data_IF_529489379295
#
_entry.id   IF_529489379295
#
_cell.length_a   1.000
_cell.length_b   1.000
_cell.length_c   1.000
_cell.angle_alpha   90.00
_cell.angle_beta   90.00
_cell.angle_gamma   90.00
#
_symmetry.space_group_name_H-M   'P 1'
#
loop_
_entity.id
_entity.type
_entity.pdbx_description
1 polymer ?
#
# COMPACT_ATOMS: atom_id res chain seq x y z
N UNK A 1 13.55 4.31 -0.23
CA UNK A 1 13.04 3.34 0.51
C UNK A 1 13.93 3.46 1.82
N UNK A 2 14.20 3.90 3.02
CA UNK A 2 14.76 4.30 4.31
C UNK A 2 14.45 2.50 4.83
N UNK A 3 16.03 1.91 5.08
CA UNK A 3 16.38 0.88 6.13
C UNK A 3 17.09 1.10 7.18
N UNK A 4 16.48 1.65 8.57
CA UNK A 4 17.31 1.67 9.55
C UNK A 4 17.64 0.50 10.25
N UNK A 5 18.80 0.93 11.68
CA UNK A 5 18.65 -0.26 12.10
C UNK A 5 18.06 0.16 13.93
N UNK A 6 17.52 1.26 13.98
CA UNK A 6 16.62 1.50 15.14
C UNK A 6 15.87 2.51 14.91
N UNK A 7 14.89 3.45 15.93
CA UNK A 7 13.60 4.58 15.43
C UNK A 7 14.40 5.41 15.22
N UNK A 8 15.11 5.48 16.13
CA UNK A 8 15.84 6.82 16.16
C UNK A 8 16.77 7.33 14.66
N UNK A 9 17.02 6.41 14.12
CA UNK A 9 17.67 6.28 13.14
C UNK A 9 17.40 6.56 12.01
N UNK A 10 15.81 5.73 12.08
CA UNK A 10 14.54 5.94 11.13
C UNK A 10 14.20 7.32 10.90
N UNK A 11 13.89 8.05 12.47
CA UNK A 11 13.44 9.39 12.42
C UNK A 11 14.06 10.48 11.52
N UNK A 12 15.83 10.45 12.22
CA UNK A 12 16.63 11.22 11.53
C UNK A 12 16.69 11.23 9.95
N UNK A 13 16.57 10.18 9.46
CA UNK A 13 16.75 9.90 8.05
C UNK A 13 15.80 10.09 7.23
N UNK A 14 14.55 9.64 7.73
CA UNK A 14 13.01 10.68 7.37
C UNK A 14 13.28 12.11 7.25
N UNK A 15 13.54 12.78 8.28
CA UNK A 15 13.97 13.85 8.53
C UNK A 15 14.61 15.11 7.28
N UNK A 16 15.85 13.83 7.28
CA UNK A 16 16.85 14.43 6.79
C UNK A 16 16.09 14.30 4.50
N UNK A 17 15.39 13.51 4.59
CA UNK A 17 15.01 13.28 3.29
C UNK A 17 13.50 14.11 3.53
N UNK A 18 13.37 14.76 4.24
CA UNK A 18 11.81 15.92 3.77
C UNK A 18 12.65 17.00 3.95
N UNK A 19 14.03 17.34 4.45
CA UNK A 19 14.86 18.87 4.26
C UNK A 19 15.38 18.97 2.61
N UNK A 20 15.77 17.65 2.37
CA UNK A 20 16.18 17.52 1.21
C UNK A 20 15.57 17.73 -0.26
N UNK A 21 14.34 17.19 -0.04
CA UNK A 21 13.27 16.90 -1.36
C UNK A 21 12.21 17.51 -1.21
N UNK A 22 12.18 18.06 0.26
CA UNK A 22 10.55 18.00 0.64
C UNK A 22 10.48 19.81 -0.26
N UNK A 23 8.99 19.95 -0.60
CA UNK A 23 8.42 21.26 -0.65
C UNK A 23 7.47 21.80 -0.01
N UNK A 24 7.30 23.29 -0.13
CA UNK A 24 6.25 23.92 0.46
C UNK A 24 4.43 23.62 0.47
N UNK A 25 3.87 22.88 1.17
CA UNK A 25 2.72 22.10 1.20
C UNK A 25 1.47 23.62 2.12
N UNK A 26 0.27 23.80 1.25
CA UNK A 26 -1.04 24.50 2.62
C UNK A 26 -0.96 22.94 3.37
N UNK A 27 -1.57 23.20 4.79
CA UNK A 27 -2.09 22.39 5.58
C UNK A 27 -2.89 23.25 6.43
N UNK A 28 -4.23 22.46 7.01
CA UNK A 28 -5.46 23.20 7.76
C UNK A 28 -4.23 23.28 9.37
N UNK A 29 -3.18 22.85 9.32
CA UNK A 29 -1.99 22.89 10.61
C UNK A 29 -1.11 24.31 10.44
N UNK A 30 -1.20 24.73 8.91
CA UNK A 30 -0.07 25.98 8.57
C UNK A 30 0.52 25.58 7.29
N UNK A 31 1.65 26.15 7.27
CA UNK A 31 2.65 25.59 6.24
C UNK A 31 3.70 24.48 6.29
N UNK A 32 3.59 23.29 5.64
CA UNK A 32 4.57 22.19 6.05
C UNK A 32 5.49 21.85 4.80
N UNK A 33 6.44 21.25 5.22
CA UNK A 33 7.55 20.65 4.23
C UNK A 33 7.49 19.71 3.81
N UNK A 34 7.06 18.90 2.72
CA UNK A 34 6.47 17.76 2.11
C UNK A 34 7.10 16.64 1.35
N UNK A 35 7.69 15.76 1.19
CA UNK A 35 8.58 15.16 -0.09
C UNK A 35 7.62 14.07 0.00
N UNK A 36 8.24 13.14 -1.31
CA UNK A 36 7.66 11.94 -1.76
C UNK A 36 7.54 10.44 -1.39
N UNK A 37 6.49 9.85 -1.18
CA UNK A 37 6.12 8.96 -0.25
C UNK A 37 7.36 7.90 -0.46
N UNK A 38 7.49 7.45 1.36
CA UNK A 38 8.69 7.02 1.81
C UNK A 38 8.46 5.21 2.03
N UNK A 39 8.39 4.33 1.89
CA UNK A 39 9.07 3.07 2.95
C UNK A 39 10.04 3.54 3.84
N UNK A 40 9.82 3.37 5.15
CA UNK A 40 10.82 3.39 6.12
C UNK A 40 10.71 1.49 6.74
N UNK A 41 11.87 1.27 6.93
CA UNK A 41 12.09 -0.29 7.98
C UNK A 41 12.45 0.06 8.87
N UNK A 42 11.92 -0.60 9.76
CA UNK A 42 13.32 -0.37 11.23
C UNK A 42 13.51 -1.99 11.73
N UNK A 43 14.67 -2.35 11.79
CA UNK A 43 14.84 -3.87 11.72
C UNK A 43 14.63 -3.96 12.99
N UNK A 44 15.16 -3.56 14.32
CA UNK A 44 15.00 -3.47 15.55
C UNK A 44 14.56 -2.74 16.19
N UNK A 45 12.55 -3.12 16.22
CA UNK A 45 11.68 -2.06 16.82
C UNK A 45 12.34 -2.10 18.16
N UNK A 46 12.13 -1.07 18.94
CA UNK A 46 12.26 -0.84 20.52
C UNK A 46 11.65 0.14 20.74
N UNK A 47 10.93 0.65 22.47
CA UNK A 47 10.35 1.57 23.00
C UNK A 47 10.87 2.51 22.71
N UNK A 48 11.05 3.31 22.04
CA UNK A 48 11.74 5.25 22.56
C UNK A 48 10.78 5.84 23.73
N UNK A 49 9.32 5.91 23.76
CA UNK A 49 8.33 6.59 24.89
C UNK A 49 7.97 5.64 25.68
N UNK A 50 7.14 5.96 26.47
CA UNK A 50 6.10 5.38 27.60
C UNK A 50 4.66 5.67 26.58
N UNK A 51 3.83 4.09 26.31
CA UNK A 51 2.75 4.31 25.58
C UNK A 51 1.71 4.78 26.30
N UNK A 52 1.77 6.47 26.37
CA UNK A 52 0.16 6.92 26.40
C UNK A 52 -0.41 7.22 25.42
N UNK A 53 -1.41 6.94 24.42
CA UNK A 53 -2.15 7.20 23.71
C UNK A 53 -3.21 8.21 24.03
N UNK A 54 -3.86 8.14 25.00
CA UNK A 54 -4.90 8.50 25.89
C UNK A 54 -5.11 9.88 25.25
N UNK A 55 -4.51 10.44 24.99
CA UNK A 55 -4.24 12.05 24.34
C UNK A 55 -4.44 12.18 22.66
N UNK A 56 -4.29 10.75 21.89
CA UNK A 56 -4.42 11.29 20.95
C UNK A 56 -5.61 10.33 19.61
N UNK A 57 -6.43 11.14 19.84
CA UNK A 57 -7.91 10.61 19.34
C UNK A 57 -8.20 10.66 18.34
N UNK A 58 -8.46 9.79 17.24
CA UNK A 58 -9.01 9.67 16.01
C UNK A 58 -10.78 9.58 16.41
N UNK A 59 -10.88 10.41 15.58
CA UNK A 59 -12.47 10.65 15.32
C UNK A 59 -13.59 10.15 16.98
N UNK A 60 -12.31 10.75 17.98
CA UNK A 60 -12.95 10.36 19.36
C UNK A 60 -12.90 9.14 19.83
N UNK A 61 -12.60 8.28 18.93
CA UNK A 61 -11.52 6.80 19.40
C UNK A 61 -10.26 7.06 19.30
N UNK A 62 -9.64 5.89 20.42
CA UNK A 62 -8.16 5.83 20.73
C UNK A 62 -7.74 4.85 19.31
N UNK A 63 -6.69 4.97 18.58
CA UNK A 63 -6.06 3.64 18.52
C UNK A 63 -6.31 2.18 18.65
N UNK A 64 -6.38 2.01 20.53
CA UNK A 64 -6.38 1.29 20.88
C UNK A 64 -7.31 0.54 20.75
N UNK A 65 -8.49 1.13 20.93
CA UNK A 65 -10.11 0.92 20.27
C UNK A 65 -10.20 -0.05 19.54
N UNK A 66 -9.46 0.60 18.48
CA UNK A 66 -9.93 0.15 16.77
C UNK A 66 -9.41 -1.31 16.37
N UNK A 67 -8.04 -1.58 17.59
CA UNK A 67 -7.26 -2.59 17.38
C UNK A 67 -7.40 -4.07 18.09
N UNK A 68 -7.36 -3.29 19.44
CA UNK A 68 -7.31 -4.43 20.72
C UNK A 68 -8.35 -5.75 20.84
N UNK A 69 -9.60 -5.78 19.73
CA UNK A 69 -10.12 -7.13 19.95
C UNK A 69 -9.66 -7.60 18.48
N UNK A 70 -8.90 -7.59 17.96
CA UNK A 70 -8.53 -8.11 16.56
C UNK A 70 -6.91 -8.23 17.21
N UNK A 71 -6.07 -8.28 18.04
CA UNK A 71 -4.96 -8.77 17.72
C UNK A 71 -5.20 -10.26 18.57
N UNK A 72 -5.92 -10.52 19.01
CA UNK A 72 -6.29 -12.16 19.39
C UNK A 72 -6.81 -12.53 18.22
N UNK A 73 -7.67 -12.68 17.48
CA UNK A 73 -7.72 -13.12 15.98
C UNK A 73 -6.81 -13.39 15.63
N UNK A 74 -5.88 -12.29 15.03
CA UNK A 74 -4.85 -11.89 14.28
C UNK A 74 -3.74 -13.51 15.01
N UNK A 75 -3.21 -13.43 16.09
CA UNK A 75 -2.62 -14.29 16.92
C UNK A 75 -3.22 -15.69 16.88
N UNK A 76 -4.07 -15.73 16.66
CA UNK A 76 -4.51 -17.32 16.43
C UNK A 76 -4.78 -17.77 15.17
N UNK A 77 -4.80 -17.09 13.85
CA UNK A 77 -5.04 -17.56 12.78
C UNK A 77 -3.03 -17.40 11.97
N UNK A 78 -2.30 -16.55 12.88
CA UNK A 78 -1.15 -16.79 12.78
C UNK A 78 -0.45 -17.82 13.66
N UNK A 79 -0.95 -18.38 14.60
CA UNK A 79 -0.39 -19.48 15.29
C UNK A 79 -0.80 -21.11 14.35
N UNK A 80 -2.16 -21.06 13.91
CA UNK A 80 -2.54 -21.81 13.12
C UNK A 80 -1.95 -22.24 11.74
N UNK A 81 -1.56 -21.16 11.29
CA UNK A 81 -1.06 -20.82 9.37
C UNK A 81 0.30 -19.47 9.41
N UNK A 82 1.48 -19.46 10.23
CA UNK A 82 2.23 -18.55 10.34
C UNK A 82 2.65 -18.06 8.85
N UNK A 83 2.47 -18.53 7.54
CA UNK A 83 2.32 -18.50 5.96
C UNK A 83 1.38 -17.72 5.26
N UNK A 84 0.42 -17.39 6.39
CA UNK A 84 -1.16 -16.82 6.16
C UNK A 84 -0.39 -15.19 5.47
N UNK A 85 -1.03 -14.90 4.53
CA UNK A 85 -0.61 -13.42 3.60
C UNK A 85 -2.60 -12.49 4.19
N UNK A 86 -3.42 -13.23 5.07
CA UNK A 86 -4.44 -12.69 5.23
C UNK A 86 -4.49 -11.31 6.16
N UNK A 87 -3.85 -11.56 7.04
CA UNK A 87 -3.67 -10.98 8.46
C UNK A 87 -3.02 -9.27 8.05
N UNK A 88 -4.43 -8.66 8.31
CA UNK A 88 -4.22 -7.34 8.04
C UNK A 88 -5.46 -6.70 8.53
N UNK A 89 -5.24 -5.68 9.74
CA UNK A 89 -5.51 -4.80 10.73
C UNK A 89 -6.85 -3.24 9.65
N UNK A 90 -7.56 -3.25 9.65
CA UNK A 90 -8.05 -1.93 9.07
C UNK A 90 -8.18 -1.12 10.56
N UNK A 91 -7.78 -0.08 10.18
CA UNK A 91 -7.80 1.23 11.39
C UNK A 91 -8.76 2.06 11.00
N UNK A 92 -8.42 2.77 9.42
CA UNK A 92 -9.86 3.37 8.79
C UNK A 92 -11.05 2.82 8.83
N UNK A 93 -11.68 3.35 8.78
CA UNK A 93 -13.47 3.13 8.66
C UNK A 93 -14.51 4.47 8.01
N UNK A 94 -15.17 3.70 6.78
CA UNK A 94 -16.06 4.72 6.24
C UNK A 94 -16.46 6.21 6.58
N UNK A 95 -16.90 6.05 7.98
CA UNK A 95 -17.29 6.72 9.10
C UNK A 95 -16.21 8.02 9.19
N UNK A 96 -14.96 7.69 8.84
CA UNK A 96 -14.12 8.58 9.30
C UNK A 96 -13.56 9.92 8.39
N UNK A 97 -14.23 9.20 7.26
CA UNK A 97 -14.51 10.94 6.32
C UNK A 97 -15.49 11.70 6.81
N UNK A 98 -16.46 11.78 7.91
CA UNK A 98 -17.35 12.49 8.64
C UNK A 98 -16.80 12.90 9.80
N UNK A 99 -15.63 13.15 10.23
CA UNK A 99 -14.98 13.27 11.14
C UNK A 99 -13.75 14.56 11.27
N UNK A 100 -13.37 15.17 12.21
CA UNK A 100 -12.48 16.30 11.52
C UNK A 100 -11.45 15.90 12.04
N UNK A 101 -10.55 14.73 12.58
CA UNK A 101 -9.56 13.92 13.09
C UNK A 101 -9.31 12.35 12.89
N UNK A 102 -9.57 12.73 11.33
CA UNK A 102 -9.61 10.73 10.86
C UNK A 102 -8.09 10.41 11.16
N UNK A 103 -8.24 8.93 11.15
CA UNK A 103 -6.31 8.11 11.47
C UNK A 103 -5.71 8.48 10.26
N UNK A 104 -4.38 8.38 11.28
CA UNK A 104 -3.41 8.69 9.79
C UNK A 104 -2.39 7.00 9.52
N UNK A 105 -2.30 6.57 10.61
CA UNK A 105 -2.12 4.82 10.47
C UNK A 105 -3.65 4.36 9.74
N UNK A 106 -3.47 3.97 8.73
CA UNK A 106 -4.84 3.03 8.01
C UNK A 106 -5.37 1.94 8.25
N UNK A 107 -4.35 1.00 7.67
CA UNK A 107 -4.50 -0.35 8.07
C UNK A 107 -2.54 -0.62 8.33
N UNK A 108 -2.49 -1.98 9.05
CA UNK A 108 -2.01 -2.72 9.67
C UNK A 108 -1.51 -3.92 9.28
N UNK A 109 -0.67 -4.47 8.63
CA UNK A 109 -0.78 -5.53 8.12
C UNK A 109 0.46 -6.40 9.17
N UNK A 110 0.53 -7.61 8.86
CA UNK A 110 1.45 -9.03 9.54
C UNK A 110 1.56 -9.81 8.60
N UNK A 111 3.17 -10.11 8.47
CA UNK A 111 3.54 -11.00 7.79
C UNK A 111 4.96 -11.84 8.14
N UNK A 112 4.35 -12.91 8.34
CA UNK A 112 5.99 -13.87 8.90
C UNK A 112 7.04 -13.90 7.20
N UNK A 113 8.29 -13.58 7.93
CA UNK A 113 9.33 -13.83 6.77
C UNK A 113 10.51 -13.69 7.60
N UNK A 114 11.67 -14.59 6.69
CA UNK A 114 13.10 -13.93 8.22
C UNK A 114 12.82 -14.86 9.68
N UNK A 115 12.04 -15.97 9.02
CA UNK A 115 12.08 -16.83 10.62
C UNK A 115 11.20 -15.57 11.61
N UNK A 116 10.45 -14.71 11.11
CA UNK A 116 9.86 -13.51 12.34
C UNK A 116 8.70 -12.86 11.50
N UNK A 117 8.15 -12.91 12.93
CA UNK A 117 6.62 -11.90 12.65
C UNK A 117 7.10 -10.86 11.70
N UNK A 118 6.90 -9.98 11.30
CA UNK A 118 6.69 -8.51 10.91
C UNK A 118 5.50 -7.84 10.84
N UNK A 119 5.41 -6.67 10.70
CA UNK A 119 4.61 -5.71 10.94
C UNK A 119 5.31 -4.70 9.55
N UNK A 120 3.97 -4.57 9.16
CA UNK A 120 3.72 -3.04 8.01
C UNK A 120 2.79 -2.20 8.09
N UNK A 121 2.60 -1.04 8.04
CA UNK A 121 1.26 0.00 8.39
C UNK A 121 1.71 0.76 7.18
N UNK A 122 -0.17 1.09 6.38
CA UNK A 122 -0.04 2.12 5.22
C UNK A 122 -0.09 3.59 6.02
N UNK A 123 0.31 4.73 6.69
CA UNK A 123 0.36 6.11 6.78
C UNK A 123 0.02 6.87 5.92
N UNK A 124 -1.19 7.74 6.09
CA UNK A 124 -1.60 8.73 4.81
C UNK A 124 -1.26 10.05 5.19
N UNK A 125 -0.47 10.54 6.15
CA UNK A 125 0.27 11.53 6.37
C UNK A 125 1.14 11.12 8.21
N UNK A 126 1.98 11.46 8.00
CA UNK A 126 3.36 11.52 9.22
C UNK A 126 4.22 13.13 8.96
N UNK A 127 3.80 13.77 10.45
CA UNK A 127 4.74 14.65 11.29
C UNK A 127 5.88 14.38 11.58
N UNK A 128 6.83 14.10 10.46
CA UNK A 128 7.82 12.76 10.95
C UNK A 128 8.73 13.30 12.36
N UNK A 129 8.74 14.75 12.70
CA UNK A 129 9.27 15.20 13.88
C UNK A 129 8.28 14.72 15.03
N UNK A 130 7.35 15.02 15.10
CA UNK A 130 6.42 14.68 16.37
C UNK A 130 5.76 13.62 16.48
N UNK A 131 5.56 12.60 15.07
CA UNK A 131 4.53 11.44 15.38
C UNK A 131 5.00 10.15 15.24
N UNK A 132 6.64 10.76 14.31
CA UNK A 132 7.18 9.37 13.75
C UNK A 132 7.11 8.58 14.97
N UNK A 133 7.99 8.43 16.16
CA UNK A 133 8.53 7.60 17.63
C UNK A 133 7.15 7.28 18.20
N UNK A 134 5.86 7.99 18.43
CA UNK A 134 4.71 7.35 18.99
C UNK A 134 4.05 6.55 17.93
N UNK A 135 3.93 6.91 16.28
CA UNK A 135 3.47 5.81 15.33
C UNK A 135 4.48 4.46 15.27
N UNK A 136 5.83 4.65 15.64
CA UNK A 136 6.70 3.12 15.40
C UNK A 136 6.23 2.69 16.73
N UNK A 137 6.49 3.27 18.00
CA UNK A 137 5.95 2.95 19.22
C UNK A 137 4.48 1.62 19.43
N UNK A 138 3.70 2.61 18.92
CA UNK A 138 2.24 1.61 18.48
C UNK A 138 2.42 0.28 17.66
N UNK A 139 3.74 0.59 16.02
CA UNK A 139 3.43 -0.60 15.78
C UNK A 139 4.38 -1.42 16.26
N UNK A 140 5.24 -1.29 17.22
CA UNK A 140 5.89 -2.03 18.10
C UNK A 140 5.02 -3.05 19.03
N UNK A 141 4.03 -2.33 19.70
CA UNK A 141 3.10 -2.87 20.48
C UNK A 141 2.27 -3.53 19.54
N UNK A 142 1.65 -3.29 18.41
CA UNK A 142 0.99 -4.73 18.03
C UNK A 142 1.69 -5.80 17.49
N UNK A 143 3.43 -5.22 16.98
CA UNK A 143 3.67 -6.71 16.63
C UNK A 143 3.85 -7.38 17.61
N UNK A 144 4.76 -7.13 19.12
CA UNK A 144 4.75 -7.51 20.28
C UNK A 144 3.73 -8.31 20.91
N UNK A 145 2.23 -7.25 20.94
CA UNK A 145 1.29 -8.40 21.54
C UNK A 145 0.77 -9.71 20.68
N UNK A 146 1.11 -9.48 19.45
CA UNK A 146 0.28 -10.76 18.30
C UNK A 146 1.91 -11.70 18.03
N UNK A 147 3.05 -11.52 18.38
CA UNK A 147 4.03 -12.25 18.13
C UNK A 147 4.20 -13.07 19.63
N UNK A 148 4.04 -12.90 20.72
CA UNK A 148 3.92 -13.25 22.34
C UNK A 148 2.42 -14.16 22.31
N UNK A 149 1.45 -13.74 21.70
CA UNK A 149 -0.04 -14.67 21.68
C UNK A 149 -0.07 -15.94 20.53
N UNK A 150 1.17 -15.52 19.35
CA UNK A 150 1.07 -16.11 18.08
C UNK A 150 2.53 -17.64 18.74
N UNK A 151 2.81 -17.11 19.46
CA UNK A 151 4.53 -17.67 20.12
C UNK A 151 5.64 -17.44 18.50
N UNK A 152 5.33 -16.74 17.74
CA UNK A 152 6.58 -16.46 16.68
C UNK A 152 7.44 -15.23 16.92
N UNK A 153 8.41 -15.54 16.93
CA UNK A 153 9.53 -14.24 16.93
C UNK A 153 9.57 -13.02 16.40
N UNK A 154 9.39 -11.86 17.35
CA UNK A 154 9.29 -10.57 17.06
C UNK A 154 10.30 -10.00 15.62
N UNK A 155 10.15 -9.68 14.46
CA UNK A 155 10.70 -8.88 13.52
C UNK A 155 10.80 -7.61 13.32
N UNK A 156 11.06 -7.07 12.55
CA UNK A 156 11.03 -6.00 12.35
C UNK A 156 9.00 -4.93 11.48
N UNK A 157 9.51 -3.48 12.10
CA UNK A 157 7.97 -3.21 11.76
C UNK A 157 8.54 -2.10 10.21
N UNK A 158 7.90 -2.01 9.73
CA UNK A 158 7.62 -0.71 8.19
C UNK A 158 6.63 0.31 8.29
N UNK A 159 6.70 1.29 8.05
CA UNK A 159 5.56 2.08 7.57
C UNK A 159 5.93 2.67 5.69
N UNK A 160 4.82 2.10 5.17
CA UNK A 160 4.54 3.25 4.07
C UNK A 160 3.87 4.88 4.43
N UNK A 161 4.64 5.33 4.02
CA UNK A 161 4.46 7.33 4.53
C UNK A 161 3.94 7.34 2.95
N UNK A 162 2.55 8.12 2.83
CA UNK A 162 2.44 8.66 1.64
C UNK A 162 2.42 10.30 1.68
N UNK A 163 2.28 10.95 2.89
CA UNK A 163 2.88 12.31 2.80
C UNK A 163 3.66 12.22 3.96
N UNK A 164 5.08 12.23 3.83
CA UNK A 164 6.14 12.59 4.81
C UNK A 164 6.19 14.02 5.17
N UNK A 165 6.10 14.57 5.83
CA UNK A 165 6.47 16.23 6.07
C UNK A 165 6.41 16.55 7.86
N UNK A 166 7.47 17.71 7.59
CA UNK A 166 7.48 18.65 8.79
C UNK A 166 6.87 19.76 8.40
N UNK A 167 6.46 20.84 9.70
CA UNK A 167 5.62 21.53 9.85
C UNK A 167 6.53 22.75 9.50
N UNK A 168 6.76 24.14 8.74
CA UNK A 168 7.88 25.00 8.84
C UNK A 168 8.20 25.72 9.69
N UNK A 169 7.10 25.71 10.83
CA UNK A 169 7.67 26.44 12.20
C UNK A 169 8.53 25.76 13.35
N UNK A 170 9.12 24.03 12.58
CA UNK A 170 9.48 23.18 13.71
C UNK A 170 10.83 23.57 12.09
N UNK A 171 11.55 23.82 11.16
CA UNK A 171 12.35 23.52 10.40
C UNK A 171 13.81 23.61 11.41
N UNK A 172 13.97 24.60 12.02
CA UNK A 172 15.15 24.68 12.89
C UNK A 172 15.42 23.39 13.49
N UNK A 173 14.35 22.57 14.42
CA UNK A 173 14.44 21.70 15.39
C UNK A 173 14.45 20.27 14.29
N UNK A 174 14.32 20.43 12.98
CA UNK A 174 14.43 19.23 12.43
C UNK A 174 15.70 19.21 11.86
N UNK A 175 16.55 20.17 11.24
CA UNK A 175 17.99 20.62 10.61
C UNK A 175 18.78 20.03 12.09
N UNK A 176 18.60 20.16 13.07
CA UNK A 176 19.44 19.96 14.10
C UNK A 176 19.73 18.27 14.81
N UNK A 177 18.28 17.64 14.12
CA UNK A 177 18.31 16.47 14.38
C UNK A 177 18.21 15.27 12.95
N UNK A 178 18.10 16.20 12.41
CA UNK A 178 18.35 15.24 10.59
C UNK A 178 19.70 14.46 10.65
N UNK A 179 19.47 13.64 9.57
CA UNK A 179 20.68 12.82 9.11
C UNK A 179 20.15 12.60 7.35
N UNK A 180 21.57 12.78 6.90
CA UNK A 180 21.55 12.35 5.41
C UNK A 180 20.78 11.06 5.03
N UNK A 181 19.64 11.12 4.04
CA UNK A 181 18.90 10.12 3.87
C UNK A 181 19.00 9.55 2.90
N UNK A 182 20.07 8.02 3.27
CA UNK A 182 20.89 7.27 1.63
C UNK A 182 19.27 6.53 1.61
N UNK A 183 18.86 6.60 0.22
CA UNK A 183 17.63 5.58 -0.24
C UNK A 183 18.04 4.34 -0.74
N UNK A 184 17.87 3.46 -0.22
CA UNK A 184 17.82 2.33 -1.12
C UNK A 184 17.20 2.19 -2.30
N UNK A 185 17.07 1.44 -3.64
CA UNK A 185 16.91 1.07 -4.47
C UNK A 185 16.69 -0.58 -5.06
N UNK A 186 16.07 -1.63 -5.68
CA UNK A 186 16.58 -2.45 -5.72
C UNK A 186 15.60 -3.35 -4.30
N UNK A 187 16.14 -4.55 -4.42
CA UNK A 187 15.68 -5.80 -3.44
C UNK A 187 16.79 -6.08 -2.31
N UNK A 188 16.02 -6.10 -1.51
CA UNK A 188 17.02 -6.23 0.04
C UNK A 188 16.29 -7.39 0.51
N UNK A 189 16.81 -7.84 1.78
CA UNK A 189 16.03 -8.78 2.44
C UNK A 189 14.84 -8.83 3.29
N UNK A 190 14.48 -7.08 3.69
CA UNK A 190 13.52 -6.86 4.37
C UNK A 190 12.25 -5.93 3.61
N UNK A 191 12.58 -5.66 2.68
CA UNK A 191 11.69 -5.11 1.30
C UNK A 191 12.79 -4.89 -0.21
N UNK A 192 11.42 -4.49 -0.99
CA UNK A 192 12.26 -3.79 -2.55
C UNK A 192 11.76 -2.49 -2.65
N UNK A 193 12.28 -1.84 -3.70
CA UNK A 193 12.27 -0.51 -4.13
C UNK A 193 12.28 -0.29 -5.72
N UNK A 194 11.28 -0.20 -6.58
CA UNK A 194 11.15 -0.30 -8.06
C UNK A 194 11.21 0.99 -8.28
N UNK A 195 11.53 1.50 -9.00
CA UNK A 195 11.42 2.73 -9.83
C UNK A 195 11.66 3.00 -11.20
N UNK A 196 10.17 2.52 -11.64
CA UNK A 196 9.87 2.81 -13.15
C UNK A 196 9.29 3.95 -14.00
N UNK A 197 9.53 3.92 -15.41
CA UNK A 197 8.72 5.02 -16.21
C UNK A 197 7.23 4.52 -16.65
N UNK A 198 7.20 3.26 -16.98
CA UNK A 198 5.72 3.07 -17.15
C UNK A 198 4.92 1.34 -16.49
N UNK A 199 4.09 1.50 -16.49
CA UNK A 199 3.50 0.44 -15.82
C UNK A 199 4.22 -1.17 -16.38
N UNK A 200 3.89 -1.19 -17.69
CA UNK A 200 4.27 -2.46 -18.17
C UNK A 200 5.87 -2.77 -17.79
N UNK A 201 6.63 -1.59 -17.79
CA UNK A 201 8.00 -1.72 -17.64
C UNK A 201 8.20 -2.43 -15.69
N UNK A 202 7.57 -1.78 -15.43
CA UNK A 202 7.52 -1.61 -13.44
C UNK A 202 7.33 -3.18 -13.33
N UNK A 203 5.79 -3.62 -13.66
CA UNK A 203 5.50 -4.94 -13.63
C UNK A 203 6.24 -6.12 -14.20
N UNK A 204 7.60 -5.79 -14.99
CA UNK A 204 8.33 -6.72 -15.55
C UNK A 204 9.08 -6.85 -14.66
N UNK A 205 9.87 -5.70 -14.24
CA UNK A 205 10.78 -5.76 -13.22
C UNK A 205 10.57 -6.16 -12.04
N UNK A 206 9.15 -6.02 -11.25
CA UNK A 206 8.53 -6.92 -9.97
C UNK A 206 8.63 -8.36 -10.27
N UNK A 207 8.54 -8.60 -11.61
CA UNK A 207 8.42 -10.12 -12.43
C UNK A 207 10.31 -10.69 -11.77
N UNK A 208 10.54 -9.61 -12.10
CA UNK A 208 12.26 -10.25 -12.33
C UNK A 208 12.90 -10.16 -10.95
N UNK A 209 12.46 -9.50 -9.62
CA UNK A 209 12.19 -9.12 -8.41
C UNK A 209 11.84 -10.61 -7.88
N UNK A 210 10.72 -10.50 -7.71
CA UNK A 210 9.85 -11.94 -7.01
C UNK A 210 10.49 -13.25 -7.73
N UNK A 211 10.79 -13.44 -9.06
CA UNK A 211 11.45 -14.21 -9.76
C UNK A 211 12.64 -14.73 -8.77
N UNK A 212 13.75 -13.88 -8.38
CA UNK A 212 15.00 -14.37 -7.91
C UNK A 212 14.67 -14.02 -6.40
N UNK A 213 13.15 -13.68 -5.76
CA UNK A 213 13.01 -14.08 -4.62
C UNK A 213 13.19 -14.93 -3.71
N UNK A 214 12.70 -14.83 -2.19
CA UNK A 214 12.46 -16.14 -1.32
C UNK A 214 11.31 -17.45 -2.11
N UNK A 215 11.77 -18.05 -1.49
CA UNK A 215 10.36 -19.17 -1.17
C UNK A 215 9.98 -19.51 -0.23
N UNK A 216 8.22 -19.43 -0.22
CA UNK A 216 7.46 -19.45 1.30
C UNK A 216 6.35 -20.62 0.68
N UNK A 217 5.65 -21.14 1.36
CA UNK A 217 4.39 -21.79 1.61
C UNK A 217 3.25 -21.02 1.43
N UNK A 218 2.46 -21.50 0.54
CA UNK A 218 1.00 -20.75 0.75
C UNK A 218 -0.20 -21.52 1.29
N UNK A 219 -1.05 -20.82 1.36
CA UNK A 219 -2.36 -21.18 2.00
C UNK A 219 -3.31 -22.07 1.01
N UNK A 220 -2.86 -22.05 -0.45
CA UNK A 220 -3.27 -22.29 -1.41
C UNK A 220 -3.02 -23.92 -2.06
N UNK A 221 -2.07 -24.24 -1.17
CA UNK A 221 -1.20 -25.60 -1.50
C UNK A 221 -2.34 -26.55 -0.82
N UNK A 222 -3.19 -26.49 -0.03
CA UNK A 222 -4.36 -27.57 0.35
C UNK A 222 -5.40 -27.52 -0.65
N UNK A 223 -5.96 -26.72 -1.88
CA UNK A 223 -6.56 -26.77 -2.58
C UNK A 223 -6.61 -26.79 -4.01
N UNK A 224 -4.88 -26.34 -4.33
CA UNK A 224 -4.87 -26.28 -5.34
C UNK A 224 -3.03 -26.99 -5.57
N UNK A 225 -2.99 -28.30 -6.56
CA UNK A 225 -1.81 -29.19 -6.46
C UNK A 225 -0.67 -28.28 -7.10
N UNK A 226 -0.52 -26.77 -7.82
CA UNK A 226 0.15 -26.18 -8.12
C UNK A 226 0.74 -24.96 -7.39
N UNK A 227 -0.14 -24.58 -6.41
CA UNK A 227 -0.29 -23.46 -5.45
C UNK A 227 0.42 -24.23 -3.96
N UNK A 228 1.10 -24.53 -3.81
CA UNK A 228 1.78 -24.97 -2.62
C UNK A 228 2.70 -24.18 -1.80
N UNK A 229 3.29 -24.00 -2.87
CA UNK A 229 4.49 -22.39 -2.82
C UNK A 229 4.28 -21.87 -3.65
N UNK A 230 5.37 -20.52 -3.30
CA UNK A 230 5.48 -18.89 -4.24
C UNK A 230 6.94 -18.70 -4.00
N UNK A 231 7.39 -18.18 -5.22
CA UNK A 231 8.53 -17.83 -4.75
C UNK A 231 7.92 -15.98 -4.46
N UNK A 232 8.43 -15.23 -3.27
CA UNK A 232 8.21 -13.96 -2.63
C UNK A 232 8.53 -13.13 -2.36
N UNK A 233 9.07 -11.76 -2.68
CA UNK A 233 9.72 -10.33 -1.48
C UNK A 233 8.64 -10.02 -1.29
N UNK A 234 8.61 -9.33 0.09
CA UNK A 234 8.40 -8.42 1.08
C UNK A 234 8.24 -7.28 0.66
N UNK A 235 7.18 -6.57 1.32
CA UNK A 235 7.24 -4.91 1.13
C UNK A 235 7.86 -4.59 -0.11
N UNK A 236 7.10 -4.87 -1.13
CA UNK A 236 7.46 -4.33 -2.56
C UNK A 236 6.82 -3.01 -2.80
N UNK A 237 7.88 -2.25 -2.71
CA UNK A 237 7.62 -0.51 -3.33
C UNK A 237 7.93 -0.57 -4.66
N UNK A 238 6.52 0.43 -5.50
CA UNK A 238 7.21 0.75 -6.99
C UNK A 238 6.49 1.93 -6.84
N UNK A 239 7.64 2.79 -7.62
CA UNK A 239 7.09 4.16 -8.32
C UNK A 239 6.63 3.90 -9.58
N UNK A 240 5.55 4.20 -10.92
CA UNK A 240 5.42 4.80 -12.06
C UNK A 240 5.15 6.47 -12.06
N UNK A 241 6.41 6.53 -12.82
CA UNK A 241 6.34 8.27 -13.16
C UNK A 241 5.14 8.85 -14.42
N UNK A 242 4.89 7.92 -15.13
CA UNK A 242 4.57 8.24 -16.35
C UNK A 242 3.11 7.03 -16.42
N UNK A 243 2.30 6.99 -15.45
CA UNK A 243 1.54 5.71 -15.75
C UNK A 243 0.29 5.97 -16.88
N UNK A 244 0.52 6.89 -17.57
CA UNK A 244 -0.23 6.82 -18.82
C UNK A 244 0.12 6.57 -20.27
N UNK A 245 1.49 6.19 -20.17
CA UNK A 245 2.31 5.71 -21.05
C UNK A 245 2.47 4.13 -21.03
N UNK A 246 2.47 3.29 -22.00
CA UNK A 246 2.67 2.21 -22.55
C UNK A 246 2.35 1.27 -21.43
N UNK A 247 1.06 1.45 -20.62
CA UNK A 247 0.68 0.70 -19.94
C UNK A 247 0.47 -0.52 -20.16
N UNK A 248 0.36 -1.58 -21.11
CA UNK A 248 0.25 -3.17 -21.02
C UNK A 248 1.21 -3.87 -21.85
N UNK A 249 1.92 -4.35 -20.74
CA UNK A 249 3.54 -5.62 -21.06
C UNK A 249 2.63 -6.41 -22.00
N UNK A 250 3.49 -6.56 -23.38
CA UNK A 250 2.89 -7.25 -24.45
C UNK A 250 2.49 -9.06 -24.23
N UNK A 251 3.38 -9.39 -23.40
CA UNK A 251 3.26 -10.41 -22.54
C UNK A 251 2.20 -10.65 -21.55
N UNK A 252 1.82 -9.54 -21.10
CA UNK A 252 0.59 -9.16 -20.27
C UNK A 252 -0.22 -10.58 -20.21
N UNK A 253 -0.71 -11.27 -18.65
CA UNK A 253 -1.79 -12.30 -19.10
C UNK A 253 -3.10 -11.94 -19.38
N UNK A 254 -3.68 -11.00 -19.95
CA UNK A 254 -5.39 -10.23 -19.77
C UNK A 254 -4.32 -9.24 -21.53
N UNK A 255 -6.09 -9.16 -21.93
CA UNK A 255 -5.96 -8.55 -22.94
C UNK A 255 -6.49 -6.79 -22.39
N UNK A 256 -6.25 -5.74 -23.36
CA UNK A 256 -6.99 -4.62 -22.76
C UNK A 256 -8.20 -4.70 -23.02
N UNK A 257 -9.14 -5.07 -23.47
CA UNK A 257 -10.58 -5.51 -23.63
C UNK A 257 -10.44 -5.39 -21.68
N UNK A 258 -10.37 -6.67 -21.21
CA UNK A 258 -10.51 -7.14 -20.33
C UNK A 258 -10.18 -6.30 -18.98
N UNK A 259 -8.96 -5.28 -19.12
CA UNK A 259 -7.99 -4.81 -18.49
C UNK A 259 -9.35 -3.47 -17.83
N UNK A 260 -9.84 -2.86 -19.62
CA UNK A 260 -10.65 -2.04 -18.93
C UNK A 260 -11.94 -2.75 -18.37
N UNK A 261 -13.12 -3.40 -18.55
CA UNK A 261 -13.87 -3.88 -18.08
C UNK A 261 -13.66 -4.39 -16.33
N UNK A 262 -12.11 -5.21 -16.00
CA UNK A 262 -11.83 -4.87 -14.84
C UNK A 262 -11.77 -3.80 -13.87
N UNK A 263 -11.13 -2.83 -14.50
CA UNK A 263 -11.22 -1.20 -13.71
C UNK A 263 -12.71 -0.45 -13.81
N UNK A 264 -13.61 -0.44 -14.74
CA UNK A 264 -14.71 0.07 -14.65
C UNK A 264 -15.43 -0.42 -13.90
N UNK A 265 -15.54 -1.67 -14.18
CA UNK A 265 -16.84 -2.56 -13.06
C UNK A 265 -16.72 -3.28 -11.88
N UNK A 266 -15.57 -3.50 -11.12
CA UNK A 266 -14.71 -3.59 -10.43
C UNK A 266 -13.59 -2.82 -9.06
N UNK A 267 -13.42 -1.85 -9.91
CA UNK A 267 -12.54 -0.85 -9.19
C UNK A 267 -13.04 0.13 -9.36
N UNK A 268 -13.77 0.70 -10.26
CA UNK A 268 -13.76 2.60 -10.18
C UNK A 268 -15.95 2.35 -10.13
N UNK A 269 -16.56 1.37 -10.62
CA UNK A 269 -17.77 1.99 -10.92
C UNK A 269 -18.29 3.09 -11.61
N UNK A 270 -17.78 2.53 -13.51
CA UNK A 270 -17.15 4.79 -13.87
C UNK A 270 -18.61 4.81 -14.31
N UNK A 271 -19.92 4.00 -14.64
CA UNK A 271 -20.80 4.71 -14.96
C UNK A 271 -21.40 5.25 -14.25
N UNK A 272 -21.12 5.99 -12.71
CA UNK A 272 -21.48 6.94 -11.81
C UNK A 272 -20.25 7.18 -11.09
N UNK A 273 -19.09 7.71 -12.17
CA UNK A 273 -18.10 7.78 -11.30
C UNK A 273 -18.49 9.84 -10.64
N UNK A 274 -19.06 10.51 -11.39
CA UNK A 274 -18.86 11.76 -12.01
C UNK A 274 -20.04 12.19 -10.74
N UNK A 275 -21.09 10.76 -10.19
CA UNK A 275 -21.80 11.32 -8.93
C UNK A 275 -21.65 10.60 -8.11
N UNK A 276 -22.51 10.89 -6.77
CA UNK A 276 -22.58 9.97 -5.62
C UNK A 276 -23.51 8.38 -6.29
N UNK A 277 -23.08 7.37 -5.15
CA UNK A 277 -23.76 6.23 -5.30
C UNK A 277 -24.37 5.87 -3.93
N UNK A 278 -26.04 5.52 -4.21
CA UNK A 278 -26.54 5.35 -2.75
C UNK A 278 -27.38 4.39 -2.92
N UNK A 279 -27.09 3.05 -3.76
CA UNK A 279 -27.69 1.78 -4.01
C UNK A 279 -26.50 1.08 -4.08
N UNK A 280 -26.90 -0.68 -3.92
CA UNK A 280 -26.21 -1.44 -3.93
C UNK A 280 -25.21 -1.65 -5.40
N UNK A 281 -24.37 -1.83 -5.52
CA UNK A 281 -23.65 -1.83 -6.95
C UNK A 281 -22.63 -3.39 -6.89
N UNK A 282 -22.73 -4.28 -6.01
CA UNK A 282 -22.39 -5.50 -5.83
C UNK A 282 -22.45 -6.27 -7.06
N UNK A 283 -21.78 -7.23 -7.55
CA UNK A 283 -22.30 -8.01 -8.76
C UNK A 283 -22.51 -8.84 -8.28
N UNK A 284 -23.76 -10.09 -8.83
CA UNK A 284 -24.29 -11.00 -8.51
C UNK A 284 -23.51 -12.47 -8.24
N UNK A 285 -23.08 -12.95 -7.46
CA UNK A 285 -22.59 -13.84 -7.10
C UNK A 285 -20.88 -14.03 -6.62
N UNK A 286 -20.87 -12.17 -6.50
CA UNK A 286 -18.95 -11.97 -6.08
C UNK A 286 -19.35 -11.73 -4.26
N UNK A 287 -18.00 -12.14 -3.75
CA UNK A 287 -18.40 -11.45 -2.23
C UNK A 287 -17.74 -10.41 -1.97
N UNK A 288 -17.24 -9.61 -3.15
CA UNK A 288 -17.69 -8.45 -2.48
C UNK A 288 -16.60 -7.71 -4.06
N UNK A 289 -16.39 -6.25 -4.65
CA UNK A 289 -15.79 -5.68 -5.52
C UNK A 289 -15.18 -4.51 -4.46
N UNK A 290 -13.89 -4.20 -5.33
CA UNK A 290 -13.06 -2.85 -4.57
C UNK A 290 -14.18 -1.39 -5.06
N UNK A 291 -14.82 -1.69 -5.71
CA UNK A 291 -15.63 -0.69 -6.39
C UNK A 291 -16.88 -0.27 -5.25
N UNK A 292 -17.51 -1.67 -4.80
CA UNK A 292 -18.75 -1.82 -3.72
C UNK A 292 -18.24 -1.40 -2.43
N UNK A 293 -16.79 -1.88 -1.90
CA UNK A 293 -16.29 -1.37 -0.94
C UNK A 293 -15.38 0.36 -0.81
N UNK A 294 -15.12 0.53 -2.28
CA UNK A 294 -15.21 2.02 -2.14
C UNK A 294 -15.84 3.29 -2.23
N UNK A 295 -17.92 2.85 -2.41
CA UNK A 295 -18.59 3.48 -2.90
C UNK A 295 -19.98 3.40 -2.02
N UNK A 296 -20.45 1.89 -2.09
CA UNK A 296 -21.61 1.85 -0.93
C UNK A 296 -21.43 0.17 -0.40
N UNK A 297 -20.95 0.05 0.41
CA UNK A 297 -21.04 -1.47 1.11
C UNK A 297 -22.42 -1.73 1.83
N UNK A 298 -23.07 -2.79 1.79
CA UNK A 298 -24.18 -3.10 2.40
C UNK A 298 -24.11 -2.99 3.72
N UNK A 299 -22.83 -3.87 4.26
CA UNK A 299 -22.34 -4.46 5.38
C UNK A 299 -21.85 -3.10 6.02
N UNK A 300 -21.85 -2.01 5.60
CA UNK A 300 -21.30 -0.86 6.73
C UNK A 300 -22.15 -0.67 7.11
N UNK A 301 -21.98 0.20 9.05
CA UNK A 301 -22.53 0.85 9.89
C UNK A 301 -22.87 2.03 9.32
N UNK A 302 -22.07 2.94 8.98
CA UNK A 302 -22.61 4.11 7.64
C UNK A 302 -21.99 3.72 6.63
N UNK A 303 -22.87 3.92 5.87
CA UNK A 303 -22.75 4.23 4.34
C UNK A 303 -22.22 5.42 3.75
N UNK A 304 -20.79 5.68 2.91
CA UNK A 304 -20.22 6.21 2.54
C UNK A 304 -19.42 6.15 1.05
N UNK A 305 -20.07 7.12 0.52
CA UNK A 305 -19.34 7.06 -0.74
C UNK A 305 -17.60 7.85 -0.94
N UNK A 306 -17.09 6.94 -0.34
CA UNK A 306 -15.60 7.38 -0.17
C UNK A 306 -14.55 7.58 -1.45
N UNK A 307 -15.29 7.17 -2.44
CA UNK A 307 -14.34 8.04 -3.67
C UNK A 307 -15.07 8.92 -3.78
N UNK A 308 -16.26 8.94 -4.19
CA UNK A 308 -17.39 10.37 -4.90
C UNK A 308 -16.46 11.57 -3.57
N UNK A 309 -16.77 11.55 -1.95
CA UNK A 309 -16.11 12.68 -0.90
C UNK A 309 -14.80 12.58 -1.24
N UNK A 310 -13.67 12.06 -1.57
CA UNK A 310 -12.10 12.25 -1.87
C UNK A 310 -12.06 13.17 -2.92
N UNK A 311 -12.98 13.24 -4.17
CA UNK A 311 -13.39 13.84 -5.14
C UNK A 311 -13.80 15.20 -4.86
N UNK A 312 -14.89 15.23 -3.86
CA UNK A 312 -15.17 16.35 -3.55
C UNK A 312 -14.31 17.68 -2.71
N UNK A 313 -13.77 16.40 -1.65
CA UNK A 313 -12.69 17.40 -0.77
C UNK A 313 -11.33 17.49 -1.61
N UNK A 314 -11.06 17.07 -3.01
CA UNK A 314 -9.75 17.91 -3.58
C UNK A 314 -10.02 18.67 -4.58
N UNK A 315 -11.20 19.27 -4.76
CA UNK A 315 -12.00 20.60 -5.30
C UNK A 315 -12.40 21.14 -4.75
N UNK A 316 -12.50 21.03 -3.09
CA UNK A 316 -12.71 22.40 -2.22
C UNK A 316 -11.13 22.23 -1.85
N UNK A 317 -10.38 21.45 -1.57
CA UNK A 317 -8.69 22.09 -1.38
C UNK A 317 -8.16 20.74 -1.50
N UNK A 318 -7.71 21.01 -3.12
CA UNK A 318 -6.57 20.52 -3.76
C UNK A 318 -5.72 19.82 -2.75
N UNK A 319 -4.87 20.33 -1.82
CA UNK A 319 -4.09 19.43 -1.13
C UNK A 319 -3.93 18.59 0.43
N UNK A 320 -5.84 18.10 0.84
CA UNK A 320 -6.30 17.24 1.17
C UNK A 320 -5.17 15.90 1.33
N UNK A 321 -4.83 15.52 2.73
CA UNK A 321 -4.24 14.76 3.14
C UNK A 321 -4.99 13.69 3.63
N UNK A 322 -6.43 13.50 3.47
CA UNK A 322 -7.47 12.88 4.38
C UNK A 322 -8.17 12.27 3.11
N UNK A 323 -7.86 12.15 1.71
CA UNK A 323 -8.18 11.58 0.72
C UNK A 323 -8.07 10.24 0.63
N UNK A 324 -8.65 9.55 1.59
CA UNK A 324 -7.95 7.78 1.83
C UNK A 324 -9.64 7.08 1.41
N UNK A 325 -9.66 6.12 0.62
CA UNK A 325 -10.31 5.00 0.32
C UNK A 325 -10.34 3.93 1.15
N UNK A 326 -10.67 3.43 2.17
CA UNK A 326 -10.63 2.16 2.77
C UNK A 326 -11.17 1.09 1.87
N UNK A 327 -10.92 -0.55 1.71
CA UNK A 327 -11.43 -1.05 1.27
C UNK A 327 -11.91 -2.64 2.10
N UNK A 328 -10.67 -2.55 2.70
CA UNK A 328 -10.67 -3.55 3.98
C UNK A 328 -11.71 -2.88 5.59
N UNK A 329 -11.71 -4.32 5.68
CA UNK A 329 -12.88 -3.87 6.70
C UNK A 329 -12.39 -4.94 8.11
N UNK A 330 -12.69 -4.77 9.43
CA UNK A 330 -12.80 -5.54 10.54
C UNK A 330 -13.08 -7.17 10.12
N UNK A 331 -14.08 -7.50 9.77
CA UNK A 331 -14.71 -8.66 9.43
C UNK A 331 -14.00 -9.04 7.85
N UNK A 332 -13.39 -9.00 7.53
CA UNK A 332 -12.44 -9.46 6.48
C UNK A 332 -10.97 -10.46 7.56
N UNK A 333 -11.05 -10.04 8.59
CA UNK A 333 -9.67 -10.79 8.83
C UNK A 333 -10.09 -12.27 9.17
N UNK A 334 -11.39 -12.51 9.23
CA UNK A 334 -12.10 -14.01 9.74
C UNK A 334 -12.49 -14.40 8.26
N UNK A 335 -12.25 -13.36 7.15
CA UNK A 335 -12.87 -14.02 6.19
C UNK A 335 -11.61 -14.74 5.24
N UNK A 336 -12.73 -15.69 4.27
CA UNK A 336 -11.84 -16.70 3.55
C UNK A 336 -11.35 -16.18 2.26
N UNK A 337 -12.04 -15.04 1.96
CA UNK A 337 -11.56 -14.51 0.33
C UNK A 337 -11.07 -12.79 1.04
N UNK A 338 -10.47 -12.55 1.91
CA UNK A 338 -10.25 -11.09 2.09
C UNK A 338 -9.91 -10.10 0.86
N UNK A 339 -9.95 -8.48 0.83
CA UNK A 339 -9.45 -7.93 -0.06
C UNK A 339 -8.35 -8.07 -0.09
N UNK A 340 -7.59 -8.05 -1.52
CA UNK A 340 -6.12 -8.09 -1.47
C UNK A 340 -5.69 -6.50 -1.38
N UNK A 341 -6.30 -5.55 -2.03
CA UNK A 341 -6.21 -4.30 -1.81
C UNK A 341 -6.83 -3.85 -0.49
N UNK A 342 -6.27 -3.11 0.01
CA UNK A 342 -6.64 -2.52 1.57
C UNK A 342 -7.10 -1.73 2.13
N UNK A 343 -6.39 -0.61 0.85
CA UNK A 343 -6.88 1.08 0.63
C UNK A 343 -5.84 1.62 -0.02
N UNK A 344 -6.33 2.68 -0.56
CA UNK A 344 -5.49 3.74 -1.16
C UNK A 344 -6.13 5.05 -0.88
N UNK A 345 -4.88 5.94 -1.19
CA UNK A 345 -5.02 7.34 -1.60
C UNK A 345 -4.31 7.96 -2.35
N UNK A 346 -5.48 9.32 -2.47
CA UNK A 346 -5.66 10.17 -3.36
C UNK A 346 -4.54 11.64 -3.10
N UNK A 347 -3.77 12.37 -3.67
CA UNK A 347 -3.40 13.16 -2.57
C UNK A 347 -2.51 14.01 -4.05
N UNK A 348 -2.63 15.54 -3.56
CA UNK A 348 -1.82 16.33 -4.51
C UNK A 348 -0.28 16.35 -4.54
N UNK A 349 0.43 16.23 -5.58
CA UNK A 349 2.01 16.02 -5.99
C UNK A 349 2.57 17.41 -6.38
N UNK A 350 3.50 18.00 -5.72
CA UNK A 350 4.04 19.64 -6.64
C UNK A 350 4.85 18.74 -7.06
N UNK A 351 4.93 18.90 -8.69
CA UNK A 351 6.17 18.32 -9.31
C UNK A 351 6.41 19.36 -10.08
N UNK A 352 7.49 20.54 -10.36
CA UNK A 352 7.98 21.74 -11.30
C UNK A 352 6.70 22.79 -11.21
N UNK A 353 5.88 22.60 -10.44
CA UNK A 353 4.91 23.86 -10.44
C UNK A 353 3.68 23.33 -11.40
N UNK A 354 3.74 21.90 -11.12
CA UNK A 354 2.81 21.30 -12.09
C UNK A 354 1.95 20.47 -10.86
N UNK A 355 0.81 20.53 -11.07
CA UNK A 355 -0.22 20.07 -10.15
C UNK A 355 -0.79 18.57 -10.16
N UNK A 356 -0.22 17.24 -10.25
CA UNK A 356 -0.20 15.89 -10.56
C UNK A 356 -0.92 15.24 -8.81
N UNK A 357 -1.98 14.59 -9.49
CA UNK A 357 -2.68 13.41 -8.20
C UNK A 357 -1.66 12.55 -8.39
N UNK A 358 -1.30 12.04 -7.07
CA UNK A 358 -0.91 10.93 -6.92
C UNK A 358 -1.85 9.79 -6.63
N UNK A 359 -1.58 9.01 -6.51
CA UNK A 359 -2.41 7.46 -6.24
C UNK A 359 -1.47 6.64 -5.86
N UNK A 360 -1.70 6.15 -4.47
CA UNK A 360 -0.99 5.71 -3.29
C UNK A 360 -1.70 4.20 -2.94
N UNK A 361 -1.75 2.96 -3.53
CA UNK A 361 -2.46 1.88 -3.45
C UNK A 361 -1.65 0.85 -2.32
N UNK A 362 -2.27 0.16 -1.23
CA UNK A 362 -1.80 -0.47 -0.65
C UNK A 362 -2.47 -1.73 -0.70
N UNK A 363 -1.79 -3.06 -1.05
CA UNK A 363 -2.30 -4.62 -1.00
C UNK A 363 -1.41 -4.93 0.05
N UNK A 364 -2.47 -6.13 0.98
CA UNK A 364 -1.60 -6.87 1.79
C UNK A 364 -0.74 -7.96 0.74
N UNK A 365 -1.11 -8.61 -0.26
CA UNK A 365 -0.32 -9.49 -1.29
C UNK A 365 -1.09 -9.21 -2.77
N UNK A 366 -0.13 -9.35 -3.30
CA UNK A 366 -0.29 -9.46 -4.71
C UNK A 366 0.35 -10.48 -5.56
N UNK A 367 -0.62 -11.31 -6.34
CA UNK A 367 0.19 -12.34 -7.15
C UNK A 367 0.56 -10.85 -8.20
N UNK A 368 2.01 -11.23 -8.91
CA UNK A 368 2.79 -10.54 -9.56
C UNK A 368 2.40 -11.44 -10.89
N UNK A 369 2.20 -12.32 -11.42
CA UNK A 369 1.89 -13.06 -12.83
C UNK A 369 0.26 -12.60 -12.99
N UNK A 370 -0.43 -13.46 -12.40
CA UNK A 370 -1.86 -13.43 -12.51
C UNK A 370 -2.45 -12.50 -12.42
N UNK A 371 -2.26 -10.88 -11.33
CA UNK A 371 -3.15 -9.91 -11.25
C UNK A 371 -2.46 -9.05 -11.14
N UNK A 372 -1.22 -8.49 -11.06
CA UNK A 372 -0.55 -7.50 -10.66
C UNK A 372 -0.55 -6.47 -11.55
N UNK A 373 -0.41 -6.72 -12.94
CA UNK A 373 -0.56 -6.15 -14.15
C UNK A 373 -2.23 -5.48 -14.52
N UNK A 374 -3.12 -5.89 -13.99
CA UNK A 374 -4.47 -5.34 -14.34
C UNK A 374 -4.29 -4.40 -13.17
N UNK A 375 -4.34 -4.83 -11.78
CA UNK A 375 -3.80 -4.23 -11.05
C UNK A 375 -3.43 -2.37 -11.25
N UNK A 376 -3.17 -2.77 -11.57
CA UNK A 376 -2.03 -1.54 -11.74
C UNK A 376 -2.72 -1.12 -13.25
N UNK A 377 -3.13 -1.47 -13.89
CA UNK A 377 -3.60 -0.90 -14.76
C UNK A 377 -5.09 -0.32 -14.32
N UNK A 378 -5.73 -0.68 -13.52
CA UNK A 378 -7.15 -0.35 -13.19
C UNK A 378 -6.84 1.07 -12.19
N UNK A 379 -5.92 0.43 -11.31
CA UNK A 379 -5.48 1.85 -10.15
C UNK A 379 -4.83 2.89 -10.82
N UNK A 380 -4.17 2.84 -11.98
CA UNK A 380 -3.51 3.87 -12.63
C UNK A 380 -4.89 4.48 -13.24
N UNK A 381 -5.55 3.55 -14.13
CA UNK A 381 -6.63 4.43 -14.62
C UNK A 381 -7.59 5.18 -14.06
N UNK A 382 -8.31 4.86 -12.26
CA UNK A 382 -8.96 5.06 -11.60
C UNK A 382 -8.34 6.32 -11.03
N UNK A 383 -6.89 6.28 -10.81
CA UNK A 383 -6.03 8.02 -10.64
C UNK A 383 -6.05 9.06 -11.34
N UNK A 384 -6.26 8.11 -13.14
CA UNK A 384 -6.47 8.90 -13.86
C UNK A 384 -7.95 9.93 -14.29
N UNK A 385 -9.00 9.51 -13.65
CA UNK A 385 -9.85 9.59 -13.96
C UNK A 385 -10.39 10.45 -12.74
N UNK A 386 -9.81 10.42 -11.97
CA UNK A 386 -9.98 11.60 -10.65
C UNK A 386 -9.24 12.90 -11.22
N UNK A 387 -8.30 12.55 -11.67
CA UNK A 387 -7.18 13.63 -11.84
C UNK A 387 -7.73 14.47 -12.60
N UNK A 388 -8.42 14.45 -14.13
CA UNK A 388 -9.28 14.66 -14.83
C UNK A 388 -10.72 15.39 -14.19
N UNK A 389 -11.35 14.63 -13.64
CA UNK A 389 -12.65 15.18 -13.02
C UNK A 389 -12.47 16.05 -11.58
N UNK A 390 -10.91 16.43 -11.61
CA UNK A 390 -10.41 17.30 -10.17
C UNK A 390 -9.68 18.42 -10.67
N UNK A 391 -9.79 18.33 -11.87
CA UNK A 391 -8.91 19.65 -12.84
C UNK A 391 -6.94 19.35 -12.58
N UNK A 392 -6.71 17.98 -12.77
CA UNK A 392 -5.30 18.21 -12.50
C UNK A 392 -4.85 17.58 -13.55
N UNK A 393 -3.30 18.05 -13.45
CA UNK A 393 -2.53 18.13 -14.94
C UNK A 393 -2.02 17.01 -15.47
N UNK A 394 -2.42 16.18 -14.84
CA UNK A 394 -1.20 14.41 -14.85
C UNK A 394 -1.41 14.03 -13.41
N UNK A 395 -0.83 12.96 -13.66
CA UNK A 395 -0.82 11.90 -12.61
C UNK A 395 0.62 11.14 -11.95
N UNK A 396 0.39 10.41 -11.11
CA UNK A 396 1.64 9.30 -10.51
C UNK A 396 1.04 8.72 -9.69
N UNK A 397 1.97 7.38 -9.91
CA UNK A 397 1.15 5.96 -9.71
C UNK A 397 2.02 5.27 -8.72
N UNK A 398 2.11 5.12 -7.50
CA UNK A 398 2.49 4.08 -6.13
C UNK A 398 1.61 3.50 -5.99
N UNK A 399 2.47 1.74 -6.30
CA UNK A 399 2.40 0.46 -5.81
C UNK A 399 2.85 -0.04 -4.55
N UNK A 400 2.22 -0.29 -3.67
CA UNK A 400 2.74 -1.19 -2.90
C UNK A 400 1.94 -2.78 -2.27
N UNK A 401 2.93 -3.58 -2.49
CA UNK A 401 2.27 -5.09 -2.05
C UNK A 401 3.31 -5.24 -1.03
N UNK A 402 2.66 -5.94 0.54
CA UNK A 402 3.18 -6.42 1.50
C UNK A 402 3.91 -7.74 1.08
N UNK A 403 3.45 -8.66 -0.05
CA UNK A 403 3.43 -9.86 -0.07
C UNK A 403 3.06 -10.11 -1.56
N UNK A 404 4.09 -9.55 -2.34
CA UNK A 404 4.46 -9.63 -3.90
C UNK A 404 5.09 -10.99 -4.55
N UNK A 405 4.27 -11.78 -4.82
CA UNK A 405 4.30 -13.43 -4.96
C UNK A 405 4.56 -13.46 -6.31
N UNK A 406 4.62 -14.69 -7.07
CA UNK A 406 4.43 -15.68 -8.06
C UNK A 406 4.05 -17.03 -7.82
N UNK A 407 3.52 -18.06 -8.01
CA UNK A 407 2.92 -19.31 -7.60
C UNK A 407 3.74 -19.99 -7.83
N UNK A 408 4.20 -21.42 -7.77
CA UNK A 408 4.98 -22.62 -8.36
C UNK A 408 4.83 -22.70 -9.51
N UNK A 409 3.39 -22.73 -9.97
CA UNK A 409 2.66 -23.10 -11.11
C UNK A 409 2.72 -22.21 -12.27
N UNK A 410 3.15 -20.92 -12.10
CA UNK A 410 3.39 -19.82 -12.89
C UNK A 410 4.91 -19.86 -13.28
N UNK A 411 5.92 -20.20 -12.22
CA UNK A 411 7.46 -20.06 -12.58
C UNK A 411 7.82 -20.37 -13.88
N UNK A 412 7.49 -21.15 -14.65
CA UNK A 412 7.88 -21.41 -15.94
C UNK A 412 7.41 -20.43 -17.30
N UNK A 413 5.91 -20.30 -16.85
CA UNK A 413 5.59 -19.05 -17.74
C UNK A 413 6.60 -17.37 -17.48
N UNK A 414 6.97 -17.27 -16.16
CA UNK A 414 7.43 -16.37 -15.82
C UNK A 414 8.62 -16.26 -16.68
N UNK A 415 9.38 -17.33 -16.29
CA UNK A 415 10.80 -17.66 -16.97
C UNK A 415 10.54 -17.25 -18.75
N UNK A 416 9.47 -18.05 -19.28
CA UNK A 416 9.75 -17.17 -20.78
C UNK A 416 9.14 -15.92 -20.85
N UNK A 417 8.77 -15.29 -20.28
CA UNK A 417 8.45 -13.70 -20.12
C UNK A 417 9.68 -13.11 -19.77
N UNK A 418 10.58 -13.77 -18.90
CA UNK A 418 12.17 -12.74 -18.81
C UNK A 418 13.55 -13.02 -19.51
N UNK A 419 13.19 -14.58 -19.65
CA UNK A 419 14.34 -14.81 -20.83
C UNK A 419 13.86 -15.67 -22.02
N UNK A 420 13.33 -15.25 -22.69
CA UNK A 420 12.64 -15.48 -24.01
C UNK A 420 13.75 -16.22 -24.35
N UNK A 421 13.34 -18.04 -25.14
CA UNK A 421 14.32 -18.41 -25.92
C UNK A 421 14.44 -17.48 -27.75
N UNK A 422 15.87 -16.84 -27.86
CA UNK A 422 15.77 -16.92 -29.56
C UNK A 422 16.00 -18.01 -30.15
N UNK A 423 14.59 -17.40 -31.34
CA UNK A 423 14.27 -18.80 -31.95
C UNK A 423 15.85 -18.86 -32.96
N UNK A 424 16.19 -20.22 -32.48
CA UNK A 424 17.45 -20.26 -33.72
C UNK A 424 17.50 -20.05 -34.93
N UNK A 425 18.27 -19.43 -35.78
CA UNK A 425 18.46 -18.69 -36.91
C UNK A 425 18.68 -19.96 -38.00
N UNK A 426 18.72 -21.12 -37.52
CA UNK A 426 19.22 -22.28 -38.31
C UNK A 426 18.86 -23.16 -38.77
N UNK A 427 17.63 -23.46 -38.97
CA UNK A 427 17.10 -24.71 -39.31
C UNK A 427 16.03 -24.53 -40.24
N UNK A 428 16.35 -23.71 -41.17
CA UNK A 428 15.61 -23.64 -42.52
C UNK A 428 17.09 -23.91 -43.93
N UNK A 429 18.19 -23.97 -43.84
CA UNK A 429 19.14 -24.03 -44.47
C UNK A 429 19.33 -25.72 -44.72
N UNK A 430 18.55 -26.06 -45.26
CA UNK A 430 18.84 -27.64 -45.90
C UNK A 430 18.26 -27.46 -47.50
N UNK A 431 19.29 -27.71 -48.24
CA UNK A 431 19.20 -27.90 -49.93
C UNK A 431 20.42 -28.26 -50.33
#
# INVERSE_FOLDING_TARGET
MIIASSVEDARRRLIGKILEEGKPFPSRYGRAIQCRPALVVIKNPEYVEELDYSCWQICRESYFDRVEGLLDVAAERLRAKPYTRRISIPIWLPKDHLCETPPAITEVSFLYFNDRLNVTAFVRSLDALNYFTPDSDFLNYMLEEVSEKSGLEKGSIAMLISCPHIYERDVERAESEARKAEEIFGVTDEAAHLVEDYISSAWHSALEAVYHGKEKQTEWGEVFEGQQTSRFVPRLFVEVRKPEENQIHDKAPFTREYGVEYAHSYVIYANCIDKPVSEPILKEGEVYTYAERARYCENDEVKVDQLYMCMEKLREERCRRDCYVGISRPWDLTSDEPPCLRGYQLVCEIQNDCNRLAGIFYMRSNDIYGAMHANMFAFATLTEYVAELTDFSGCTYYHFANDAHIYGEFIDAVKEILYPETPAFWSHLTL
#
